data_IF_175558278272
#
_entry.id   IF_175558278272
#
_cell.length_a   1.000
_cell.length_b   1.000
_cell.length_c   1.000
_cell.angle_alpha   90.00
_cell.angle_beta   90.00
_cell.angle_gamma   90.00
#
_symmetry.space_group_name_H-M   'P 1'
#
loop_
_entity.id
_entity.type
_entity.pdbx_description
1 polymer ?
#
# COMPACT_ATOMS: atom_id res chain seq x y z
N UNK A 1 8.41 -17.28 -4.50
CA UNK A 1 7.68 -18.28 -4.15
C UNK A 1 6.44 -17.54 -2.66
N UNK A 2 6.33 -17.80 -2.00
CA UNK A 2 5.93 -17.37 -0.46
C UNK A 2 6.73 -17.06 0.61
N UNK A 3 8.02 -17.53 -0.07
CA UNK A 3 9.05 -17.02 1.15
C UNK A 3 9.66 -15.79 1.34
N UNK A 4 9.10 -14.61 0.80
CA UNK A 4 9.85 -12.70 1.23
C UNK A 4 9.17 -12.17 2.12
N UNK A 5 10.17 -12.05 2.56
CA UNK A 5 9.35 -10.75 4.21
C UNK A 5 9.08 -11.39 4.89
N UNK A 6 9.73 -12.46 5.79
CA UNK A 6 9.11 -13.29 6.54
C UNK A 6 9.08 -12.59 8.40
N UNK A 7 9.67 -11.65 8.37
CA UNK A 7 9.97 -10.93 9.16
C UNK A 7 8.70 -9.93 9.11
N UNK A 8 7.49 -9.84 8.45
CA UNK A 8 6.23 -9.13 8.28
C UNK A 8 5.15 -10.21 9.08
N UNK A 9 4.71 -9.45 10.06
CA UNK A 9 3.69 -9.99 10.88
C UNK A 9 2.49 -10.58 9.94
N UNK A 10 1.77 -11.07 10.79
CA UNK A 10 0.61 -11.28 10.08
C UNK A 10 -0.67 -11.22 11.01
N UNK A 11 -1.51 -10.07 10.49
CA UNK A 11 -2.36 -8.96 10.97
C UNK A 11 -3.68 -9.79 11.30
N UNK A 12 -4.42 -10.38 10.42
CA UNK A 12 -5.48 -11.48 10.95
C UNK A 12 -5.26 -12.74 11.03
N UNK A 13 -4.45 -13.22 12.42
CA UNK A 13 -4.34 -14.78 12.48
C UNK A 13 -5.37 -15.32 12.65
N UNK A 14 -6.43 -14.82 13.14
CA UNK A 14 -7.78 -15.27 13.45
C UNK A 14 -8.16 -15.92 11.92
N UNK A 15 -7.76 -15.41 10.86
CA UNK A 15 -8.43 -15.81 9.59
C UNK A 15 -7.48 -15.86 8.25
N UNK A 16 -6.07 -15.35 8.57
CA UNK A 16 -5.59 -15.72 7.75
C UNK A 16 -3.77 -16.54 7.70
N UNK A 17 -3.39 -17.20 7.10
CA UNK A 17 -2.19 -17.94 7.59
C UNK A 17 -0.98 -17.58 7.30
N UNK A 18 -0.96 -16.85 6.08
CA UNK A 18 0.30 -15.91 5.22
C UNK A 18 0.26 -15.00 4.72
N UNK A 19 0.73 -13.82 4.56
CA UNK A 19 0.77 -12.54 3.47
C UNK A 19 0.71 -13.17 1.96
N UNK A 20 1.28 -14.45 1.70
CA UNK A 20 1.22 -14.41 0.83
C UNK A 20 -0.19 -15.50 0.44
N UNK A 21 -0.97 -15.59 -1.13
CA UNK A 21 -1.33 -16.15 -1.36
C UNK A 21 -1.37 -16.32 -2.99
N UNK A 22 -1.43 -17.76 -3.28
CA UNK A 22 -1.54 -18.64 -4.75
C UNK A 22 -2.68 -18.33 -5.59
N UNK A 23 -2.50 -17.38 -6.90
CA UNK A 23 -3.70 -17.01 -7.63
C UNK A 23 -3.72 -18.53 -8.21
N UNK A 24 -4.37 -19.09 -8.62
CA UNK A 24 -4.49 -20.30 -9.42
C UNK A 24 -4.54 -20.34 -10.93
N UNK A 25 -5.40 -18.57 -11.52
CA UNK A 25 -5.49 -18.49 -12.83
C UNK A 25 -4.00 -17.73 -13.01
N UNK A 26 -3.35 -17.30 -12.08
CA UNK A 26 -2.02 -16.49 -12.95
C UNK A 26 -0.61 -17.47 -12.66
N UNK A 27 -1.26 -18.10 -11.31
CA UNK A 27 -0.55 -19.39 -11.13
C UNK A 27 0.58 -18.76 -11.01
N UNK A 28 0.39 -17.72 -10.08
CA UNK A 28 1.73 -17.14 -9.28
C UNK A 28 1.22 -16.43 -7.80
N UNK A 29 2.26 -16.76 -6.90
CA UNK A 29 2.07 -15.64 -5.76
C UNK A 29 1.68 -14.50 -5.47
N UNK A 30 0.76 -13.52 -5.26
CA UNK A 30 0.79 -12.44 -4.61
C UNK A 30 0.67 -11.58 -3.02
N UNK A 31 0.81 -10.71 -2.90
CA UNK A 31 1.06 -10.29 -0.99
C UNK A 31 -0.02 -9.58 -0.74
N UNK A 32 -0.56 -9.88 0.54
CA UNK A 32 -1.55 -9.07 0.85
C UNK A 32 -0.66 -9.09 2.91
N UNK A 33 -1.51 -7.55 3.32
CA UNK A 33 -1.48 -7.63 5.19
C UNK A 33 -2.47 -7.46 5.53
N UNK A 34 -3.84 -7.77 4.53
CA UNK A 34 -5.03 -8.14 5.27
C UNK A 34 -5.71 -9.34 5.16
N UNK A 35 -6.65 -9.71 4.86
CA UNK A 35 -7.27 -10.48 4.06
C UNK A 35 -6.42 -10.64 2.61
N UNK A 36 -6.78 -12.42 2.51
CA UNK A 36 -6.33 -12.64 0.80
C UNK A 36 -7.11 -12.08 -0.61
N UNK A 37 -8.30 -11.38 -0.67
CA UNK A 37 -9.37 -10.62 -1.45
C UNK A 37 -8.98 -9.26 -1.50
N UNK A 38 -7.95 -8.40 -0.84
CA UNK A 38 -7.06 -7.32 -0.21
C UNK A 38 -5.82 -7.34 -0.59
N UNK A 39 -5.71 -7.43 -1.75
CA UNK A 39 -3.90 -7.55 -2.11
C UNK A 39 -3.22 -6.14 -2.31
N UNK A 40 -2.07 -6.13 -1.86
CA UNK A 40 -1.47 -4.82 -1.44
C UNK A 40 -0.99 -4.45 -3.02
N UNK A 41 -1.18 -3.14 -3.17
CA UNK A 41 -0.33 -2.43 -4.15
C UNK A 41 1.06 -2.27 -4.25
N UNK A 42 1.63 -1.87 -5.06
CA UNK A 42 3.04 -2.18 -5.18
C UNK A 42 3.66 -0.53 -5.37
N UNK A 43 3.72 0.48 -4.27
CA UNK A 43 4.26 1.53 -4.31
C UNK A 43 5.58 1.65 -4.77
N UNK A 44 6.33 0.64 -4.66
CA UNK A 44 7.55 0.80 -5.67
C UNK A 44 7.77 0.78 -7.18
N UNK A 45 6.07 0.71 -8.29
CA UNK A 45 6.29 1.44 -8.99
C UNK A 45 5.58 2.69 -9.30
N UNK A 46 6.22 3.63 -10.03
CA UNK A 46 6.10 4.89 -9.57
C UNK A 46 4.29 4.54 -10.58
N UNK A 47 4.09 4.05 -11.61
CA UNK A 47 2.90 4.05 -12.16
C UNK A 47 1.83 4.13 -10.61
N UNK A 48 1.86 3.38 -10.20
CA UNK A 48 0.84 3.00 -8.67
C UNK A 48 1.22 4.54 -8.24
N UNK A 49 2.01 5.39 -7.92
CA UNK A 49 2.56 6.61 -7.07
C UNK A 49 1.41 7.36 -7.77
N UNK A 50 1.70 7.55 -9.41
CA UNK A 50 0.88 8.59 -9.69
C UNK A 50 -0.44 8.40 -9.66
N UNK A 51 -0.72 6.72 -9.80
CA UNK A 51 -2.31 6.88 -10.06
C UNK A 51 -3.04 7.46 -8.71
N UNK A 52 -2.71 7.11 -7.77
CA UNK A 52 -2.92 6.69 -6.24
C UNK A 52 -3.26 8.60 -5.51
N UNK A 53 -1.74 8.82 -6.35
CA UNK A 53 -2.10 10.72 -6.09
C UNK A 53 -3.72 11.55 -7.38
N UNK A 54 -3.68 10.42 -8.80
CA UNK A 54 -4.69 10.55 -9.39
C UNK A 54 -6.25 10.54 -8.66
N UNK A 55 -6.40 9.33 -7.75
CA UNK A 55 -7.72 9.40 -7.26
C UNK A 55 -7.87 10.27 -6.21
N UNK A 56 -6.55 10.79 -5.52
CA UNK A 56 -7.01 12.34 -4.99
C UNK A 56 -7.14 13.44 -5.41
N UNK A 57 -6.87 13.37 -6.32
CA UNK A 57 -7.26 14.50 -7.16
C UNK A 57 -8.75 14.18 -7.77
N UNK A 58 -9.06 13.57 -8.09
CA UNK A 58 -10.58 13.10 -8.51
C UNK A 58 -11.42 13.25 -7.78
N UNK A 59 -11.05 13.41 -6.52
CA UNK A 59 -11.75 13.10 -5.19
C UNK A 59 -12.01 14.50 -4.65
N UNK A 60 -10.87 15.50 -5.04
CA UNK A 60 -10.94 16.55 -4.01
C UNK A 60 -11.75 17.46 -5.74
N UNK A 61 -11.23 17.46 -6.23
CA UNK A 61 -11.98 17.83 -7.82
C UNK A 61 -13.37 18.42 -7.68
N UNK A 62 -14.02 17.04 -6.85
CA UNK A 62 -15.34 17.16 -6.42
C UNK A 62 -16.01 17.15 -5.18
N UNK A 63 -14.93 18.21 -4.20
CA UNK A 63 -15.11 19.41 -3.82
C UNK A 63 -15.20 18.88 -1.94
N UNK A 64 -14.35 17.07 -1.97
CA UNK A 64 -14.31 16.83 -0.40
C UNK A 64 -12.99 18.00 0.52
N UNK A 65 -13.36 17.67 1.81
CA UNK A 65 -12.62 18.76 2.41
C UNK A 65 -11.00 17.78 2.65
N UNK A 66 -11.36 16.40 2.65
CA UNK A 66 -9.84 15.66 3.46
C UNK A 66 -10.23 13.94 3.26
N UNK A 67 -9.18 13.28 3.59
CA UNK A 67 -8.89 12.05 3.34
C UNK A 67 -8.47 11.70 5.14
N UNK A 68 -8.98 9.94 4.81
CA UNK A 68 -8.36 9.34 6.01
C UNK A 68 -7.66 8.34 5.07
N UNK A 69 -6.57 8.19 5.13
CA UNK A 69 -5.00 7.32 4.46
C UNK A 69 -5.39 6.18 5.51
N UNK A 70 -5.89 5.18 4.85
CA UNK A 70 -5.85 3.64 5.61
C UNK A 70 -4.72 3.26 5.54
N UNK A 71 -4.17 2.05 5.95
CA UNK A 71 -3.33 1.37 6.17
C UNK A 71 -1.87 2.03 6.04
N UNK A 72 -1.95 3.12 6.06
CA UNK A 72 -0.41 3.98 5.57
C UNK A 72 1.23 3.25 6.47
N UNK A 73 1.07 2.66 7.44
CA UNK A 73 2.43 1.66 8.00
C UNK A 73 2.82 0.89 6.61
N UNK A 74 2.00 0.33 6.18
CA UNK A 74 2.17 -0.83 4.92
C UNK A 74 2.49 -0.78 3.32
N UNK A 75 2.69 0.80 3.25
CA UNK A 75 2.47 0.76 1.86
C UNK A 75 3.67 0.26 0.94
N UNK A 76 4.91 0.32 1.81
CA UNK A 76 6.50 -0.07 1.12
C UNK A 76 6.46 -1.24 1.64
N UNK A 77 7.30 -2.54 1.56
CA UNK A 77 7.86 -3.74 2.19
C UNK A 77 9.44 -4.09 1.68
N UNK A 78 10.15 -4.36 2.69
CA UNK A 78 11.61 -4.62 2.49
C UNK A 78 12.22 -5.91 2.81
N UNK A 79 12.78 -6.70 2.73
CA UNK A 79 13.79 -7.98 3.42
C UNK A 79 14.18 -7.38 4.08
N UNK A 80 14.28 -8.70 5.44
CA UNK A 80 14.44 -8.28 6.76
C UNK A 80 14.26 -7.00 7.77
N UNK A 81 13.23 -6.47 7.52
CA UNK A 81 12.21 -5.53 8.57
C UNK A 81 10.86 -6.10 8.42
N UNK A 82 10.57 -5.58 9.40
CA UNK A 82 8.43 -5.98 9.25
C UNK A 82 7.59 -5.45 8.33
N UNK A 83 8.39 -4.69 7.42
CA UNK A 83 7.67 -4.01 6.27
C UNK A 83 6.53 -3.07 6.95
N UNK A 84 6.70 -2.42 8.31
CA UNK A 84 6.08 -1.39 8.56
C UNK A 84 6.47 0.10 8.72
N UNK A 85 6.12 1.02 8.39
CA UNK A 85 6.62 2.45 8.93
C UNK A 85 7.60 2.59 7.95
N UNK A 86 8.48 2.15 6.96
CA UNK A 86 9.50 2.33 6.18
C UNK A 86 9.93 4.00 5.90
N UNK A 87 10.35 4.50 5.38
CA UNK A 87 11.08 5.91 5.09
C UNK A 87 10.59 6.30 4.03
N UNK A 88 10.65 5.14 3.46
CA UNK A 88 9.78 5.73 1.58
C UNK A 88 8.20 5.59 2.31
N UNK A 89 7.43 4.98 2.58
CA UNK A 89 6.19 5.41 2.66
C UNK A 89 5.89 6.96 3.52
N UNK A 90 6.43 7.47 4.04
CA UNK A 90 6.43 8.23 4.98
C UNK A 90 7.18 9.54 3.72
N UNK A 91 8.28 9.66 2.59
CA UNK A 91 8.71 10.42 1.36
C UNK A 91 7.36 10.41 0.25
N UNK A 92 6.83 8.90 0.19
CA UNK A 92 5.48 9.68 -0.52
C UNK A 92 4.30 10.13 0.09
N UNK A 93 4.07 10.27 1.43
CA UNK A 93 3.41 10.76 1.89
C UNK A 93 3.72 12.25 2.10
N UNK A 94 4.89 12.71 2.10
CA UNK A 94 5.45 14.45 2.28
C UNK A 94 4.50 14.07 0.36
N UNK A 95 5.41 13.73 -0.16
CA UNK A 95 5.40 13.89 -1.53
C UNK A 95 3.58 14.13 -2.44
N UNK A 96 2.61 13.45 -1.74
CA UNK A 96 1.21 13.82 -1.58
C UNK A 96 0.55 14.90 -0.89
N UNK A 97 1.27 15.39 0.00
CA UNK A 97 1.10 16.38 0.49
C UNK A 97 1.41 18.02 0.18
N UNK A 98 2.68 17.62 -0.47
CA UNK A 98 3.42 19.13 -1.17
C UNK A 98 2.35 18.91 -2.83
N UNK A 99 1.52 18.06 -3.62
CA UNK A 99 1.47 17.83 -4.49
C UNK A 99 -0.30 18.48 -4.10
N UNK A 100 -1.00 18.08 -3.40
CA UNK A 100 -1.96 18.53 -3.01
C UNK A 100 -2.04 19.49 -2.55
N UNK A 101 -0.92 20.58 -1.66
CA UNK A 101 -0.52 21.72 -1.03
C UNK A 101 -1.08 22.90 -2.49
N UNK A 102 0.00 22.48 -3.63
CA UNK A 102 0.09 23.01 -4.92
C UNK A 102 -1.06 23.03 -5.85
N UNK A 103 -2.14 22.24 -5.60
CA UNK A 103 -3.36 22.40 -6.73
C UNK A 103 -4.92 22.29 -5.54
N UNK A 104 -4.57 22.62 -4.55
CA UNK A 104 -5.83 22.84 -3.52
C UNK A 104 -5.56 23.59 -2.58
N UNK A 105 -5.37 24.95 -2.24
CA UNK A 105 -4.88 25.70 -1.43
C UNK A 105 -5.89 25.69 -0.36
#
# INVERSE_FOLDING_TARGET
DDKQFQDARIIFVDTEASNWTYDPVRKQYYWHRFFSHQPDLNYENPAVQEEMISALKFWLDLGIDGFRLDAVPYLYQQEGTNCENLPETHDFLKRVRKEIDAQYP
#
